data_IF_561188819072
#
_entry.id   IF_561188819072
#
_cell.length_a   1.000
_cell.length_b   1.000
_cell.length_c   1.000
_cell.angle_alpha   90.00
_cell.angle_beta   90.00
_cell.angle_gamma   90.00
#
_symmetry.space_group_name_H-M   'P 1'
#
loop_
_entity.id
_entity.type
_entity.pdbx_description
1 polymer ?
#
# COMPACT_ATOMS: atom_id res chain seq x y z
N UNK A 1 25.24 12.85 10.76
CA UNK A 1 24.58 11.89 9.46
C UNK A 1 23.36 11.86 9.14
N UNK A 2 22.16 12.19 8.31
CA UNK A 2 20.85 12.43 8.01
C UNK A 2 20.66 11.07 7.75
N UNK A 3 19.45 9.99 9.11
CA UNK A 3 19.29 8.34 8.44
C UNK A 3 18.36 8.67 6.79
N UNK A 4 18.75 8.09 6.39
CA UNK A 4 17.74 7.46 5.02
C UNK A 4 16.39 7.01 5.68
N UNK A 5 15.63 7.25 5.51
CA UNK A 5 14.09 6.33 5.35
C UNK A 5 13.70 5.58 4.62
N UNK A 6 13.20 4.33 4.66
CA UNK A 6 13.06 3.25 3.79
C UNK A 6 11.55 2.58 4.33
N UNK A 7 10.94 2.94 2.98
CA UNK A 7 9.22 2.66 3.59
C UNK A 7 8.73 1.03 2.76
N UNK A 8 8.25 -0.12 3.30
CA UNK A 8 7.92 -0.99 2.88
C UNK A 8 6.35 -1.37 2.52
N UNK A 9 5.95 -1.51 1.25
CA UNK A 9 4.31 -1.32 0.89
C UNK A 9 3.83 -2.67 1.04
N UNK A 10 3.24 -3.30 0.89
CA UNK A 10 2.78 -4.56 0.56
C UNK A 10 1.35 -4.39 -0.36
N UNK A 11 0.65 -4.47 -1.55
CA UNK A 11 0.25 -4.17 -2.35
C UNK A 11 -0.94 -5.52 -2.67
N UNK A 12 -1.92 -5.39 -2.81
CA UNK A 12 -2.61 -6.18 -4.43
C UNK A 12 -2.12 -5.95 -5.08
N UNK A 13 -2.20 -7.01 -6.20
CA UNK A 13 -1.69 -7.05 -7.82
C UNK A 13 -2.75 -6.00 -8.44
N UNK A 14 -3.84 -6.03 -7.89
CA UNK A 14 -5.05 -5.10 -8.59
C UNK A 14 -4.85 -3.65 -8.25
N UNK A 15 -4.04 -2.85 -6.96
CA UNK A 15 -3.51 -2.18 -6.77
C UNK A 15 -3.35 -1.12 -7.76
N UNK A 16 -4.25 0.21 -8.02
CA UNK A 16 -3.74 1.16 -8.99
C UNK A 16 -3.14 2.79 -8.48
N UNK A 17 -4.03 2.57 -7.06
CA UNK A 17 -3.81 4.17 -6.70
C UNK A 17 -2.29 4.31 -5.85
N UNK A 18 -2.18 3.52 -4.75
CA UNK A 18 -1.42 3.38 -3.65
C UNK A 18 0.22 3.94 -4.33
N UNK A 19 0.31 2.99 -5.15
CA UNK A 19 1.80 3.02 -5.73
C UNK A 19 2.47 4.34 -6.02
N UNK A 20 1.39 5.27 -7.25
CA UNK A 20 1.67 6.38 -7.72
C UNK A 20 1.43 7.52 -7.11
N UNK A 21 0.38 7.59 -6.13
CA UNK A 21 -0.06 8.35 -5.43
C UNK A 21 0.94 8.50 -4.01
N UNK A 22 1.52 7.47 -3.85
CA UNK A 22 2.76 7.29 -2.52
C UNK A 22 4.38 7.87 -3.50
N UNK A 23 4.54 7.56 -4.74
CA UNK A 23 5.76 7.89 -5.50
C UNK A 23 5.46 9.44 -5.37
N UNK A 24 4.35 9.83 -6.42
CA UNK A 24 4.52 11.17 -6.16
C UNK A 24 4.59 11.84 -4.81
N UNK A 25 4.50 11.64 -3.97
CA UNK A 25 4.14 12.34 -2.20
C UNK A 25 5.19 12.27 -1.93
N UNK A 26 6.10 11.56 -2.24
CA UNK A 26 7.66 11.07 -1.41
C UNK A 26 8.66 11.64 -2.69
N UNK A 27 8.11 11.91 -3.65
CA UNK A 27 9.08 12.47 -4.51
C UNK A 27 9.77 13.96 -4.59
N UNK A 28 9.00 14.66 -3.68
CA UNK A 28 9.44 16.26 -2.65
C UNK A 28 9.82 15.59 -1.07
N UNK A 29 10.11 14.53 -1.20
CA UNK A 29 10.66 14.10 0.71
C UNK A 29 11.88 13.84 0.09
N UNK A 30 13.39 14.82 0.94
CA UNK A 30 14.57 14.33 0.88
C UNK A 30 14.69 12.87 1.18
N UNK A 31 15.49 12.54 1.00
CA UNK A 31 16.43 11.35 1.93
C UNK A 31 15.06 9.83 2.51
N UNK A 32 14.54 10.09 1.55
CA UNK A 32 13.12 8.78 1.62
C UNK A 32 12.96 7.96 0.10
N UNK A 33 12.75 6.57 1.03
CA UNK A 33 12.45 6.14 -0.62
C UNK A 33 11.92 4.95 -0.32
N UNK A 34 10.79 4.36 -1.30
CA UNK A 34 9.48 3.46 -0.76
C UNK A 34 9.38 2.61 -1.75
N UNK A 35 9.10 1.20 -0.81
CA UNK A 35 9.27 0.12 -2.08
C UNK A 35 8.00 -0.77 -1.59
N UNK A 36 7.49 -1.52 -3.17
CA UNK A 36 6.74 -1.82 -3.22
C UNK A 36 6.85 -3.66 -3.76
N UNK A 37 6.12 -4.30 -3.02
CA UNK A 37 5.79 -5.86 -3.12
C UNK A 37 4.43 -6.27 -3.60
N UNK A 38 4.30 -6.66 -4.64
CA UNK A 38 2.43 -7.11 -5.19
C UNK A 38 2.53 -8.50 -4.64
N UNK A 39 1.11 -9.22 -3.66
CA UNK A 39 0.69 -10.02 -3.50
C UNK A 39 -0.22 -10.49 -4.27
N UNK A 40 -0.46 -11.97 -5.28
CA UNK A 40 -1.61 -12.16 -6.49
C UNK A 40 -2.81 -12.09 -5.17
N UNK A 41 -3.43 -11.32 -5.67
CA UNK A 41 -5.49 -11.11 -5.48
C UNK A 41 -5.85 -12.66 -5.36
N UNK A 42 -6.24 -13.57 -5.26
CA UNK A 42 -6.62 -14.69 -4.75
C UNK A 42 -8.39 -14.52 -4.73
N UNK A 43 -8.91 -13.65 -4.63
CA UNK A 43 -10.67 -13.17 -4.10
C UNK A 43 -10.83 -11.59 -3.73
N UNK A 44 -11.54 -10.54 -5.45
CA UNK A 44 -11.78 -8.99 -4.87
C UNK A 44 -13.52 -9.92 -4.59
N UNK A 45 -13.70 -10.37 -3.47
CA UNK A 45 -15.25 -10.59 -3.40
C UNK A 45 -16.25 -9.37 -2.00
N UNK A 46 -16.88 -9.20 -2.85
CA UNK A 46 -18.30 -8.61 -2.20
C UNK A 46 -19.09 -9.63 -1.18
N UNK A 47 -18.33 -10.31 -0.98
CA UNK A 47 -19.29 -11.46 0.47
C UNK A 47 -19.42 -10.93 1.35
N UNK A 48 -19.83 -11.22 2.35
CA UNK A 48 -20.14 -10.58 3.80
C UNK A 48 -18.93 -11.09 4.34
N UNK A 49 -18.24 -12.01 4.52
CA UNK A 49 -16.83 -12.39 4.88
C UNK A 49 -15.53 -11.69 4.59
N UNK A 50 -15.64 -11.39 3.05
CA UNK A 50 -14.45 -10.04 2.87
C UNK A 50 -14.28 -9.10 2.97
N UNK A 51 -15.97 -8.65 3.37
CA UNK A 51 -16.41 -7.29 3.76
C UNK A 51 -16.22 -7.42 5.28
N UNK A 52 -16.63 -7.84 6.25
CA UNK A 52 -16.25 -8.31 7.98
C UNK A 52 -14.85 -7.64 8.06
N UNK A 53 -13.36 -7.65 7.37
CA UNK A 53 -12.37 -7.86 7.15
C UNK A 53 -12.08 -5.87 7.56
N UNK A 54 -13.07 -5.22 6.83
CA UNK A 54 -12.73 -3.66 6.88
C UNK A 54 -14.08 -3.05 7.50
N UNK A 55 -14.80 -3.72 8.47
CA UNK A 55 -15.75 -3.02 9.12
C UNK A 55 -14.94 -2.68 10.93
N UNK A 56 -14.77 -1.02 10.79
CA UNK A 56 -14.24 -0.57 11.82
C UNK A 56 -15.28 -0.25 12.92
N UNK A 57 -16.17 -0.50 12.92
CA UNK A 57 -17.48 -0.32 13.87
C UNK A 57 -17.05 -1.68 15.45
N UNK A 58 -15.63 -2.15 15.60
CA UNK A 58 -15.16 -2.70 16.38
C UNK A 58 -13.77 -1.84 17.43
#
# INVERSE_FOLDING_TARGET
MSQHKRIGVLTPSSNTALEPLTSAMLGEVPQVSVHFSRFAVTEISLRQNSLSQFDDSR
#
